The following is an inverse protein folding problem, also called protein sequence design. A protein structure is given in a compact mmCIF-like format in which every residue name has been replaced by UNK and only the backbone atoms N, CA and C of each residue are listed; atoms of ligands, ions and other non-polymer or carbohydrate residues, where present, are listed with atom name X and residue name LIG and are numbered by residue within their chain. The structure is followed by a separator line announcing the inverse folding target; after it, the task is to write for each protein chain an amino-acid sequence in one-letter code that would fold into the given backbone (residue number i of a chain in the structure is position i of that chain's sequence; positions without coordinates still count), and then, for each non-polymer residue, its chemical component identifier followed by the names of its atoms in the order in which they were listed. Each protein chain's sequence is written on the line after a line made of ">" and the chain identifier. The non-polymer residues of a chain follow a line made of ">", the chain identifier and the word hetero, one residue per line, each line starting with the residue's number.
data_IF_844570721976
#
_entry.id   IF_844570721976
#
_cell.length_a   1.000
_cell.length_b   1.000
_cell.length_c   1.000
_cell.angle_alpha   90.00
_cell.angle_beta   90.00
_cell.angle_gamma   90.00
#
_symmetry.space_group_name_H-M   'P 1'
#
loop_
_entity.id
_entity.type
_entity.pdbx_description
1 polymer ?
#
# COMPACT_ATOMS: atom_id res chain seq x y z
N UNK A 1 15.11 -22.75 19.63
CA UNK A 1 15.55 -23.01 18.29
C UNK A 1 15.66 -21.37 18.00
N UNK A 2 16.76 -21.07 17.36
CA UNK A 2 16.98 -19.35 17.11
C UNK A 2 16.47 -19.15 15.49
N UNK A 3 16.21 -18.44 14.74
CA UNK A 3 15.78 -18.24 13.69
C UNK A 3 15.96 -16.98 13.44
N UNK A 4 16.38 -15.95 11.67
CA UNK A 4 16.56 -14.62 11.38
C UNK A 4 16.01 -13.86 11.27
N UNK A 5 14.89 -14.24 10.45
CA UNK A 5 14.01 -13.63 9.96
C UNK A 5 12.45 -14.43 10.34
N UNK A 6 11.49 -13.62 9.98
CA UNK A 6 9.94 -14.59 9.91
C UNK A 6 9.77 -15.79 8.68
N UNK A 7 10.62 -15.34 7.47
CA UNK A 7 10.57 -16.09 6.95
C UNK A 7 11.96 -17.36 7.07
N UNK A 8 12.70 -17.13 7.68
CA UNK A 8 14.11 -18.23 8.11
C UNK A 8 13.05 -19.42 9.23
N UNK A 9 12.12 -18.27 10.30
CA UNK A 9 10.96 -19.33 11.38
C UNK A 9 10.05 -20.45 10.53
N UNK A 10 9.36 -19.86 9.47
CA UNK A 10 8.56 -20.46 8.58
C UNK A 10 9.24 -21.37 8.18
N UNK A 11 10.38 -21.37 7.30
CA UNK A 11 10.93 -22.37 6.91
C UNK A 11 11.51 -23.33 7.73
N UNK A 12 11.74 -23.51 9.05
CA UNK A 12 12.07 -23.93 10.22
C UNK A 12 11.09 -24.66 11.16
N UNK A 13 9.72 -24.28 10.14
CA UNK A 13 8.57 -24.48 11.15
C UNK A 13 8.28 -24.17 12.75
N UNK A 14 8.82 -22.99 12.61
CA UNK A 14 8.75 -21.90 13.85
C UNK A 14 7.36 -20.84 13.65
N UNK A 15 6.58 -21.15 14.56
CA UNK A 15 5.67 -20.29 14.82
C UNK A 15 5.92 -19.12 15.84
N UNK A 16 6.17 -17.57 15.33
CA UNK A 16 6.33 -16.02 15.84
C UNK A 16 5.52 -16.12 16.39
N UNK A 17 5.52 -14.99 17.64
CA UNK A 17 4.11 -14.26 18.01
C UNK A 17 3.34 -13.32 16.85
N UNK A 18 4.25 -13.25 16.11
CA UNK A 18 3.79 -11.93 14.94
C UNK A 18 3.18 -13.24 14.10
N UNK A 19 3.07 -14.59 13.82
CA UNK A 19 2.71 -15.06 12.90
C UNK A 19 1.53 -15.70 13.53
N UNK A 20 1.32 -15.44 14.62
CA UNK A 20 0.03 -16.01 15.81
C UNK A 20 -0.75 -14.53 15.86
N UNK A 21 -0.77 -13.56 15.96
CA UNK A 21 -1.21 -12.54 15.64
C UNK A 21 -1.80 -11.87 14.47
N UNK A 22 -1.27 -12.12 13.29
CA UNK A 22 -1.59 -12.09 12.24
C UNK A 22 -2.25 -13.56 11.23
N UNK A 23 -2.48 -15.02 12.16
CA UNK A 23 -3.07 -15.95 11.54
C UNK A 23 -4.62 -15.40 12.56
N UNK A 24 -5.03 -14.56 13.44
CA UNK A 24 -5.97 -14.32 14.13
C UNK A 24 -6.49 -13.13 13.24
N UNK A 25 -5.87 -12.17 13.31
CA UNK A 25 -6.25 -10.95 12.26
C UNK A 25 -7.44 -11.17 11.40
N UNK A 26 -6.46 -12.46 10.25
CA UNK A 26 -6.61 -12.89 8.95
C UNK A 26 -7.57 -14.27 9.26
N UNK A 27 -7.98 -14.50 10.61
CA UNK A 27 -8.73 -15.72 10.19
C UNK A 27 -8.27 -17.12 9.58
N UNK A 28 -6.95 -16.72 9.73
CA UNK A 28 -6.41 -18.10 8.84
C UNK A 28 -5.53 -19.45 9.73
N UNK A 29 -5.37 -20.30 9.41
CA UNK A 29 -4.89 -21.20 9.82
C UNK A 29 -2.98 -21.02 10.18
N UNK A 30 -2.44 -21.15 11.38
CA UNK A 30 -1.22 -20.43 11.33
C UNK A 30 -0.19 -21.63 10.40
N UNK A 31 -0.69 -22.56 10.51
CA UNK A 31 0.34 -23.42 9.39
C UNK A 31 0.55 -23.14 8.18
N UNK A 32 -1.01 -22.92 7.30
CA UNK A 32 -1.17 -22.63 6.50
C UNK A 32 -0.61 -20.89 6.42
N UNK A 33 -0.38 -20.04 6.98
CA UNK A 33 -0.06 -18.70 6.93
C UNK A 33 1.76 -18.92 6.90
N UNK A 34 1.98 -19.61 7.72
CA UNK A 34 3.55 -20.40 7.91
C UNK A 34 3.93 -21.05 6.55
N UNK A 35 2.80 -22.15 5.64
CA UNK A 35 3.60 -22.48 4.42
C UNK A 35 3.66 -21.71 3.56
N UNK A 36 2.94 -20.05 3.82
CA UNK A 36 2.74 -19.22 2.65
C UNK A 36 4.07 -18.27 2.58
N UNK A 37 4.53 -18.36 3.96
CA UNK A 37 5.77 -17.65 4.35
C UNK A 37 6.96 -18.51 3.66
N UNK A 38 6.74 -19.06 4.32
CA UNK A 38 7.86 -20.09 3.62
C UNK A 38 8.05 -19.98 2.24
N UNK A 39 7.07 -19.85 1.62
CA UNK A 39 6.88 -19.76 -0.06
C UNK A 39 7.27 -18.10 -0.58
N UNK A 40 7.77 -17.30 0.14
CA UNK A 40 7.51 -15.81 -0.23
C UNK A 40 6.34 -15.89 -0.38
N UNK A 41 5.26 -16.23 -0.56
CA UNK A 41 3.81 -15.50 -0.76
C UNK A 41 3.09 -14.58 0.42
N UNK A 42 3.25 -14.82 1.27
CA UNK A 42 2.72 -13.72 2.10
C UNK A 42 4.27 -13.00 3.16
N UNK A 43 4.33 -11.96 3.59
CA UNK A 43 4.94 -11.51 4.58
C UNK A 43 4.48 -10.54 5.65
N UNK A 44 5.38 -10.39 6.89
CA UNK A 44 4.65 -10.41 7.89
C UNK A 44 6.21 -8.83 8.23
N UNK A 45 5.92 -7.89 7.34
CA UNK A 45 7.22 -6.99 8.00
C UNK A 45 6.99 -6.41 9.22
N UNK A 46 8.29 -6.69 10.26
CA UNK A 46 8.41 -7.08 11.61
C UNK A 46 9.86 -6.72 11.94
N UNK A 47 10.19 -5.29 12.26
CA UNK A 47 11.67 -4.93 12.53
C UNK A 47 11.69 -5.34 13.59
N UNK A 48 12.88 -6.04 13.89
CA UNK A 48 13.41 -6.61 15.62
C UNK A 48 13.32 -5.51 16.19
N UNK A 49 13.96 -4.02 15.89
CA UNK A 49 13.85 -2.98 17.04
C UNK A 49 12.50 -2.65 16.76
N UNK A 50 11.67 -2.35 16.19
CA UNK A 50 10.26 -1.63 16.02
C UNK A 50 9.48 -2.70 17.44
N UNK A 51 9.38 -2.19 18.12
CA UNK A 51 8.27 -2.95 20.15
C UNK A 51 7.39 -2.45 19.72
N UNK A 52 6.71 -1.54 19.25
CA UNK A 52 5.36 -1.26 19.36
C UNK A 52 4.35 -1.75 18.49
N UNK A 53 5.48 -2.54 17.25
CA UNK A 53 4.34 -2.91 16.27
C UNK A 53 3.07 -4.06 16.76
N UNK A 54 1.75 -3.76 15.79
CA UNK A 54 0.98 -4.42 16.02
C UNK A 54 0.89 -5.17 14.48
N UNK A 55 1.47 -6.24 13.94
CA UNK A 55 2.10 -6.81 13.24
C UNK A 55 0.86 -7.20 12.24
N UNK A 56 0.98 -6.67 10.68
CA UNK A 56 0.01 -7.49 10.04
C UNK A 56 0.59 -7.99 8.78
N UNK A 57 -0.18 -8.67 7.89
CA UNK A 57 0.47 -10.04 6.70
C UNK A 57 0.06 -9.63 5.71
N UNK A 58 0.77 -9.64 5.01
CA UNK A 58 0.09 -8.79 3.23
C UNK A 58 0.74 -9.81 2.32
N UNK A 59 -0.14 -10.52 1.26
CA UNK A 59 -0.25 -11.39 0.32
C UNK A 59 -1.00 -12.45 0.02
N UNK A 60 -0.96 -13.59 -0.26
CA UNK A 60 -1.86 -14.54 -0.83
C UNK A 60 -2.76 -15.00 0.68
N UNK A 61 -4.35 -15.45 -0.26
CA UNK A 61 -5.20 -15.47 1.22
C UNK A 61 -5.14 -14.62 1.91
N UNK A 62 -5.02 -13.68 2.43
CA UNK A 62 -4.56 -12.07 3.11
C UNK A 62 -6.27 -11.61 2.97
N UNK A 63 -6.42 -10.44 3.82
CA UNK A 63 -7.13 -9.17 2.90
C UNK A 63 -6.44 -8.49 2.54
N UNK A 64 -6.71 -7.25 1.90
CA UNK A 64 -6.01 -6.39 0.98
C UNK A 64 -5.80 -5.48 1.76
N UNK A 65 -4.00 -4.97 2.18
CA UNK A 65 -3.51 -3.62 3.00
C UNK A 65 -3.86 -2.42 2.31
N UNK A 66 -3.20 -1.65 2.51
CA UNK A 66 -3.69 -0.49 2.60
C UNK A 66 -2.04 0.51 3.01
N UNK A 67 -1.22 1.23 2.25
CA UNK A 67 -0.15 2.23 2.50
C UNK A 67 -0.46 3.49 2.63
N UNK A 68 -0.02 4.38 3.53
CA UNK A 68 -0.47 5.63 3.43
C UNK A 68 0.57 6.37 3.72
N UNK A 69 1.27 7.08 2.43
CA UNK A 69 2.22 7.68 2.12
C UNK A 69 2.43 9.18 3.03
N UNK A 70 3.20 9.43 3.79
CA UNK A 70 3.12 10.99 4.28
C UNK A 70 4.83 11.86 4.71
N UNK A 71 5.02 12.42 4.93
CA UNK A 71 5.73 13.07 4.79
C UNK A 71 6.22 14.41 5.10
N UNK A 72 7.73 14.98 5.28
CA UNK A 72 8.05 16.37 5.41
C UNK A 72 8.67 16.65 3.22
N UNK A 73 8.97 18.00 3.36
CA UNK A 73 9.36 18.36 2.36
C UNK A 73 9.55 19.70 2.61
N UNK A 74 10.55 20.46 1.18
CA UNK A 74 10.87 21.85 1.93
C UNK A 74 9.92 22.78 2.07
N UNK A 75 9.20 22.61 1.59
CA UNK A 75 7.81 24.12 1.18
C UNK A 75 7.17 23.63 2.56
N UNK A 76 7.17 22.27 3.07
CA UNK A 76 5.76 21.71 4.08
C UNK A 76 6.71 20.92 5.26
N UNK A 77 6.88 21.69 6.44
CA UNK A 77 8.08 20.85 7.34
C UNK A 77 7.43 20.63 8.67
N UNK A 78 6.29 21.18 8.63
CA UNK A 78 5.46 20.55 10.35
C UNK A 78 5.26 18.83 10.51
N UNK A 79 6.40 18.88 11.06
CA UNK A 79 6.33 17.37 12.33
C UNK A 79 4.98 17.03 12.88
N UNK A 80 4.35 18.25 13.34
CA UNK A 80 3.14 18.08 14.56
C UNK A 80 2.17 17.51 13.33
N UNK A 81 1.80 18.00 12.30
CA UNK A 81 0.95 17.81 11.18
C UNK A 81 1.17 16.66 10.55
N UNK A 82 2.37 16.13 10.36
CA UNK A 82 2.99 14.65 9.97
C UNK A 82 2.40 13.89 11.30
N UNK A 83 2.47 13.66 12.10
CA UNK A 83 1.93 12.98 13.79
C UNK A 83 0.71 12.94 13.51
N UNK A 84 -0.04 14.02 13.17
CA UNK A 84 -1.79 14.10 13.25
C UNK A 84 -2.32 13.38 12.37
N UNK A 85 -1.02 13.07 11.01
CA UNK A 85 -2.16 12.23 9.88
C UNK A 85 -1.62 10.91 9.91
N UNK A 86 -0.23 10.70 10.71
CA UNK A 86 -0.52 9.24 11.09
C UNK A 86 -1.43 8.86 12.05
N UNK A 87 -1.52 9.51 13.20
CA UNK A 87 -2.37 9.05 14.73
C UNK A 87 -3.61 9.06 13.50
N UNK A 88 -3.88 9.78 12.79
CA UNK A 88 -5.62 9.52 12.06
C UNK A 88 -6.00 8.73 11.31
N UNK A 89 -4.17 8.55 10.44
CA UNK A 89 -4.35 7.04 9.06
C UNK A 89 -5.12 5.61 10.10
N UNK A 90 -3.97 5.60 11.11
CA UNK A 90 -4.33 4.26 11.87
C UNK A 90 -5.30 4.45 12.47
N UNK A 91 -5.92 5.44 13.20
CA UNK A 91 -7.30 5.45 13.42
C UNK A 91 -8.56 4.61 12.38
N UNK A 92 -8.39 5.16 11.30
CA UNK A 92 -8.88 4.78 9.90
C UNK A 92 -8.45 3.33 9.24
N UNK A 93 -7.14 2.61 10.16
CA UNK A 93 -7.40 1.60 10.21
C UNK A 93 -6.08 1.03 8.78
N UNK A 94 -5.70 2.37 8.54
CA UNK A 94 -4.34 1.95 7.92
C UNK A 94 -3.55 0.87 8.18
N UNK A 95 -2.78 -0.14 7.56
CA UNK A 95 -2.15 -1.41 8.01
C UNK A 95 -0.54 -0.63 7.85
N UNK A 96 -0.39 0.10 6.99
CA UNK A 96 0.88 0.68 6.78
C UNK A 96 1.28 2.02 7.05
N UNK A 97 2.20 2.34 7.37
CA UNK A 97 2.92 4.23 6.93
C UNK A 97 4.24 4.14 6.39
N UNK A 98 4.30 4.81 5.42
CA UNK A 98 5.49 5.54 4.38
C UNK A 98 5.88 6.07 4.58
N UNK A 99 7.21 6.72 5.62
CA UNK A 99 7.45 7.58 5.81
C UNK A 99 8.40 8.39 3.97
N UNK A 100 8.02 9.35 3.78
CA UNK A 100 8.32 10.52 2.56
C UNK A 100 9.00 10.71 2.60
N UNK A 101 9.77 11.74 3.87
CA UNK A 101 10.22 12.42 4.05
C UNK A 101 11.93 13.11 3.63
N UNK A 102 11.83 14.06 2.82
CA UNK A 102 12.77 14.66 1.89
C UNK A 102 13.51 16.00 2.59
N UNK A 103 13.24 16.53 3.59
CA UNK A 103 13.66 17.50 4.44
C UNK A 103 13.26 17.72 5.74
N UNK A 104 14.29 18.19 6.59
CA UNK A 104 14.34 18.63 7.76
C UNK A 104 15.36 17.52 8.76
N UNK A 105 14.69 17.31 9.79
CA UNK A 105 15.67 15.62 10.80
C UNK A 105 14.46 14.22 10.60
N UNK A 106 14.57 14.16 9.29
CA UNK A 106 14.23 12.88 8.74
C UNK A 106 14.21 11.42 9.80
N UNK A 107 15.47 11.21 10.33
CA UNK A 107 16.14 10.36 10.96
C UNK A 107 15.41 10.48 12.58
N UNK A 108 14.98 11.82 13.14
CA UNK A 108 14.24 12.24 14.24
C UNK A 108 13.15 11.25 13.98
N UNK A 109 12.04 11.80 12.62
CA UNK A 109 11.55 11.76 12.92
C UNK A 109 10.78 10.18 12.79
N UNK A 110 11.59 9.49 11.80
CA UNK A 110 11.48 8.04 11.46
C UNK A 110 12.30 6.90 13.08
N UNK A 111 12.83 7.37 14.23
CA UNK A 111 12.27 7.15 15.01
C UNK A 111 11.31 7.20 16.29
N UNK A 112 10.80 8.13 16.10
CA UNK A 112 9.67 8.86 16.72
C UNK A 112 8.70 7.75 15.93
N UNK A 113 8.63 7.54 14.39
CA UNK A 113 7.46 6.50 14.37
C UNK A 113 7.65 4.80 14.43
N UNK A 114 8.62 4.78 14.18
CA UNK A 114 9.09 3.07 15.09
C UNK A 114 9.02 3.07 16.21
N UNK A 115 8.83 3.84 17.61
CA UNK A 115 9.14 4.09 18.88
C UNK A 115 7.65 4.24 19.23
N UNK A 116 6.71 4.65 18.47
CA UNK A 116 5.11 4.81 19.22
C UNK A 116 4.40 4.52 18.08
N UNK A 117 4.30 4.29 16.93
CA UNK A 117 3.03 4.17 15.80
C UNK A 117 3.10 1.96 16.06
N UNK A 118 2.32 2.01 16.18
CA UNK A 118 1.93 0.49 16.01
C UNK A 118 1.29 0.02 14.38
N UNK A 119 1.62 0.61 13.65
CA UNK A 119 1.40 0.54 12.47
C UNK A 119 3.05 -0.15 11.84
N UNK A 120 3.07 -0.49 10.66
CA UNK A 120 4.05 -1.23 9.78
C UNK A 120 4.46 -0.02 9.51
N UNK A 121 6.00 0.53 9.82
CA UNK A 121 6.87 1.43 9.04
C UNK A 121 7.18 0.89 7.88
N UNK A 122 7.49 1.68 6.48
CA UNK A 122 8.18 1.59 5.52
C UNK A 122 8.39 3.02 5.31
N UNK A 123 10.03 2.93 4.29
CA UNK A 123 10.70 4.28 4.18
C UNK A 123 11.15 3.65 2.76
N UNK A 124 12.27 5.37 2.15
CA UNK A 124 12.99 4.99 0.87
C UNK A 124 14.17 5.96 1.21
N UNK A 125 15.23 4.96 1.71
CA UNK A 125 16.38 5.18 1.84
C UNK A 125 17.24 6.32 1.16
N UNK A 126 17.24 6.06 -0.26
CA UNK A 126 17.52 6.94 -1.26
C UNK A 126 17.51 8.62 -0.97
N UNK A 127 16.20 9.10 -0.81
CA UNK A 127 15.84 10.34 -0.30
C UNK A 127 16.40 10.70 1.04
N UNK A 128 16.83 9.83 1.89
CA UNK A 128 17.52 10.71 2.83
C UNK A 128 18.97 10.46 2.92
N UNK A 129 19.66 9.67 1.85
CA UNK A 129 21.19 10.32 1.25
C UNK A 129 21.42 10.90 0.87
N UNK A 130 20.10 11.73 0.18
CA UNK A 130 20.74 13.25 -0.36
C UNK A 130 20.58 14.21 0.55
N UNK A 131 19.64 14.38 1.56
CA UNK A 131 19.37 15.02 2.81
C UNK A 131 20.37 15.05 3.21
N UNK A 132 20.96 14.00 4.00
CA UNK A 132 21.64 13.34 4.94
C UNK A 132 23.15 13.89 4.82
N UNK A 133 23.85 13.26 3.45
CA UNK A 133 24.97 13.85 3.51
C UNK A 133 25.27 15.52 2.69
N UNK A 134 24.33 16.03 2.57
CA UNK A 134 24.24 17.77 2.44
C UNK A 134 25.65 17.27 0.90
N UNK A 135 25.59 16.49 -0.11
CA UNK A 135 26.05 16.49 -1.12
C UNK A 135 25.92 16.63 -2.48
N UNK A 136 26.47 17.09 -3.67
CA UNK A 136 25.87 17.29 -4.69
C UNK A 136 25.74 15.36 -5.42
N UNK A 137 24.77 15.12 -5.94
CA UNK A 137 24.55 13.83 -6.17
C UNK A 137 25.42 12.94 -6.78
N UNK A 138 26.38 13.48 -7.64
CA UNK A 138 27.34 12.73 -8.46
C UNK A 138 28.29 12.04 -7.17
N UNK A 139 28.35 12.71 -6.23
CA UNK A 139 29.61 13.32 -5.45
C UNK A 139 29.30 12.53 -3.73
N UNK A 140 28.30 11.29 -4.22
CA UNK A 140 27.47 10.27 -3.16
C UNK A 140 28.39 9.25 -3.04
N UNK A 141 29.12 8.79 -2.62
CA UNK A 141 29.63 7.48 -2.89
C UNK A 141 28.63 6.25 -2.76
N UNK A 142 29.40 5.44 -3.52
CA UNK A 142 28.69 3.63 -3.06
C UNK A 142 28.26 3.33 -1.90
N UNK A 143 29.44 3.86 -0.61
CA UNK A 143 29.41 3.32 0.57
C UNK A 143 28.40 4.23 1.14
N UNK A 144 28.24 4.91 0.77
CA UNK A 144 27.14 6.60 2.21
C UNK A 144 26.06 5.70 1.54
N UNK A 145 25.52 5.25 -0.15
CA UNK A 145 24.18 4.83 -0.67
C UNK A 145 23.67 3.63 0.85
N UNK A 146 24.72 2.89 0.80
CA UNK A 146 24.68 1.63 1.41
C UNK A 146 24.88 1.81 3.16
N UNK A 147 25.54 3.09 3.55
CA UNK A 147 25.11 2.71 4.91
C UNK A 147 24.04 3.48 5.75
N UNK A 148 23.37 4.33 4.39
CA UNK A 148 22.14 4.99 4.56
C UNK A 148 20.94 3.25 4.91
N UNK A 149 21.47 3.01 4.30
CA UNK A 149 20.17 1.79 4.07
C UNK A 149 20.06 0.85 5.35
N UNK A 150 21.33 0.49 6.17
CA UNK A 150 21.59 0.13 7.50
C UNK A 150 21.40 1.02 8.14
N UNK A 151 21.21 2.46 8.34
CA UNK A 151 20.96 3.24 8.98
C UNK A 151 19.24 3.26 9.22
N UNK A 152 18.72 3.12 8.10
CA UNK A 152 16.90 2.94 7.98
C UNK A 152 16.80 1.65 8.75
N UNK A 153 17.28 0.45 8.33
CA UNK A 153 17.18 -0.87 9.26
C UNK A 153 17.10 -0.79 10.53
N UNK A 154 18.19 -0.32 11.28
CA UNK A 154 18.91 0.30 12.89
C UNK A 154 17.78 0.95 13.30
N UNK A 155 17.45 2.26 12.76
CA UNK A 155 16.30 2.49 13.05
C UNK A 155 14.69 1.89 13.32
N UNK A 156 14.76 0.49 13.34
CA UNK A 156 13.27 -0.08 12.95
C UNK A 156 12.74 0.20 12.27
N UNK A 157 12.98 0.18 11.35
CA UNK A 157 11.90 0.54 9.74
C UNK A 157 11.45 -1.02 9.29
N UNK A 158 10.33 -1.49 9.19
CA UNK A 158 9.72 -2.76 9.02
C UNK A 158 9.91 -2.95 7.48
N UNK A 159 9.93 -2.23 6.69
CA UNK A 159 10.11 -2.55 5.02
C UNK A 159 10.69 -1.28 4.59
N UNK A 160 11.71 -1.46 3.51
CA UNK A 160 12.49 -0.62 2.87
C UNK A 160 11.97 -0.53 1.28
N UNK A 161 11.53 0.35 0.82
CA UNK A 161 11.63 0.83 -0.88
C UNK A 161 13.55 0.67 -1.42
N UNK A 162 13.69 -0.15 -2.52
CA UNK A 162 15.02 -0.04 -2.61
C UNK A 162 14.98 -0.15 -4.40
N UNK A 163 15.81 1.03 -5.46
CA UNK A 163 15.31 0.42 -6.69
C UNK A 163 16.11 0.08 -7.16
N UNK A 164 16.51 -1.19 -7.00
CA UNK A 164 17.91 -2.09 -7.33
C UNK A 164 17.05 -2.45 -8.74
N UNK A 165 15.87 -2.41 -9.30
CA UNK A 165 15.62 -3.24 -10.69
C UNK A 165 15.89 -2.27 -11.80
N UNK A 166 16.46 -0.91 -11.35
CA UNK A 166 16.95 -0.21 -13.14
C UNK A 166 18.72 -0.62 -12.80
N UNK A 167 19.06 -1.12 -13.47
CA UNK A 167 20.54 -1.49 -14.12
C UNK A 167 21.00 -0.40 -15.16
N UNK A 168 22.13 -0.98 -15.72
CA UNK A 168 22.88 -0.56 -16.66
C UNK A 168 22.01 -1.16 -18.12
N UNK A 169 22.08 -2.21 -17.95
CA UNK A 169 21.05 -2.97 -18.63
C UNK A 169 19.48 -2.05 -19.50
N UNK A 170 18.83 -2.10 -18.50
CA UNK A 170 17.39 -1.67 -18.30
C UNK A 170 17.54 0.16 -18.32
N UNK A 171 18.23 0.80 -17.93
CA UNK A 171 18.63 1.90 -18.00
C UNK A 171 19.11 2.29 -19.38
N UNK A 172 19.61 1.61 -20.24
CA UNK A 172 19.62 1.45 -21.81
C UNK A 172 18.75 1.50 -22.77
N UNK A 173 18.10 0.24 -22.04
CA UNK A 173 16.81 -0.06 -22.87
C UNK A 173 15.37 1.20 -22.11
N UNK A 174 15.51 1.92 -21.16
CA UNK A 174 14.79 2.77 -20.70
C UNK A 174 14.63 4.49 -22.02
N UNK A 175 16.59 4.01 -22.25
CA UNK A 175 16.71 5.82 -23.19
C UNK A 175 16.03 5.39 -24.53
N UNK A 176 16.02 3.89 -24.67
CA UNK A 176 15.63 3.96 -26.49
C UNK A 176 14.45 3.68 -26.24
N UNK A 177 13.12 3.36 -25.34
CA UNK A 177 11.80 2.71 -25.37
C UNK A 177 11.27 4.29 -25.70
N UNK A 178 12.27 5.80 -25.64
CA UNK A 178 11.24 7.18 -25.17
C UNK A 178 9.86 7.45 -25.09
N UNK A 179 10.16 6.69 -24.12
CA UNK A 179 8.59 7.48 -23.31
C UNK A 179 8.12 8.86 -22.96
N UNK A 180 7.31 9.01 -22.72
CA UNK A 180 6.35 10.05 -22.82
C UNK A 180 6.54 11.24 -21.40
N UNK A 181 6.55 10.38 -20.08
CA UNK A 181 7.02 11.08 -19.08
C UNK A 181 8.11 10.61 -18.32
N UNK A 182 8.41 9.80 -19.25
CA UNK A 182 10.22 9.24 -18.53
C UNK A 182 10.00 8.54 -16.89
N UNK A 183 10.82 9.06 -16.04
CA UNK A 183 11.18 7.97 -14.93
C UNK A 183 10.30 9.09 -13.94
N UNK A 184 9.16 8.66 -13.75
CA UNK A 184 8.35 9.67 -12.75
C UNK A 184 8.62 8.79 -10.85
N UNK A 185 9.42 7.67 -10.92
CA UNK A 185 9.57 7.39 -9.27
C UNK A 185 10.62 8.09 -9.17
N UNK A 186 10.31 8.63 -7.95
CA UNK A 186 11.25 10.08 -7.10
C UNK A 186 12.89 9.54 -6.83
N UNK A 187 12.64 7.97 -6.24
CA UNK A 187 13.47 7.38 -5.79
C UNK A 187 14.63 6.49 -7.60
N UNK A 188 13.76 6.48 -8.30
CA UNK A 188 14.09 5.34 -9.57
C UNK A 188 15.16 6.45 -10.38
N UNK A 189 14.19 7.46 -10.26
CA UNK A 189 15.14 9.12 -10.85
C UNK A 189 16.10 9.42 -10.24
N UNK A 190 16.36 9.66 -8.97
CA UNK A 190 17.39 9.95 -8.28
C UNK A 190 18.90 8.57 -8.79
N UNK A 191 18.27 7.54 -8.64
CA UNK A 191 19.55 6.17 -8.93
C UNK A 191 19.97 6.68 -10.30
N UNK A 192 19.08 6.67 -10.97
CA UNK A 192 18.92 6.48 -12.66
C UNK A 192 20.39 7.86 -13.22
N UNK A 193 19.64 8.85 -12.27
CA UNK A 193 20.69 10.51 -12.47
C UNK A 193 22.04 10.33 -12.11
N UNK A 194 21.94 9.41 -11.13
CA UNK A 194 23.46 9.02 -10.53
C UNK A 194 24.40 8.32 -11.68
N UNK A 195 23.81 7.08 -11.90
CA UNK A 195 24.14 6.29 -12.52
C UNK A 195 24.87 7.03 -14.04
N UNK A 196 23.72 7.86 -14.60
CA UNK A 196 24.09 8.02 -16.00
C UNK A 196 25.22 9.37 -15.08
N UNK A 197 25.45 10.32 -14.59
CA UNK A 197 26.34 11.18 -14.23
C UNK A 197 27.87 10.83 -14.13
N UNK A 198 28.02 10.01 -13.03
CA UNK A 198 28.82 8.38 -12.27
C UNK A 198 29.51 7.90 -13.18
N UNK A 199 28.55 7.19 -14.44
CA UNK A 199 29.08 5.87 -15.29
C UNK A 199 29.04 4.81 -14.22
N UNK A 200 28.97 4.71 -13.06
CA UNK A 200 28.97 3.14 -12.04
C UNK A 200 27.79 2.33 -12.57
N UNK A 201 27.30 1.34 -12.06
CA UNK A 201 26.46 0.89 -11.94
C UNK A 201 25.47 1.26 -10.60
N UNK A 202 24.18 0.93 -10.62
CA UNK A 202 23.33 0.89 -9.77
C UNK A 202 23.95 0.38 -8.36
N UNK A 203 24.48 1.31 -7.41
CA UNK A 203 24.99 0.24 -6.39
C UNK A 203 23.53 -0.26 -5.29
N UNK A 204 22.73 -0.17 -5.35
CA UNK A 204 21.86 -0.56 -4.49
C UNK A 204 21.57 -2.45 -5.35
N UNK A 205 22.02 -2.85 -6.82
CA UNK A 205 21.96 -4.12 -7.62
C UNK A 205 23.09 -4.62 -7.84
N UNK A 206 24.33 -3.80 -7.83
CA UNK A 206 25.69 -4.40 -7.51
C UNK A 206 25.81 -4.78 -6.23
N UNK A 207 25.66 -4.20 -5.27
CA UNK A 207 25.84 -4.43 -3.76
C UNK A 207 24.27 -5.06 -3.45
N UNK A 208 23.88 -5.51 -4.16
CA UNK A 208 22.43 -6.46 -3.56
C UNK A 208 22.38 -7.39 -2.37
N UNK A 209 23.76 -8.36 -2.54
CA UNK A 209 23.63 -9.37 -1.44
C UNK A 209 24.12 -8.56 0.01
N UNK A 210 25.00 -7.56 0.05
CA UNK A 210 24.86 -6.40 1.42
C UNK A 210 23.81 -5.83 1.90
N UNK A 211 23.20 -6.00 0.95
CA UNK A 211 21.80 -5.42 1.17
C UNK A 211 20.76 -6.54 1.95
N UNK A 212 20.88 -7.05 1.63
CA UNK A 212 20.24 -9.03 2.09
C UNK A 212 20.65 -8.75 2.79
N UNK A 213 21.98 -8.80 3.46
CA UNK A 213 22.64 -9.59 4.74
C UNK A 213 22.09 -8.31 5.74
N UNK A 214 21.79 -6.78 5.75
CA UNK A 214 21.40 -5.63 6.74
C UNK A 214 19.92 -6.18 6.67
N UNK A 215 19.01 -6.78 5.68
CA UNK A 215 17.66 -6.84 5.90
C UNK A 215 17.34 -8.16 6.52
N UNK A 216 17.83 -9.18 6.61
CA UNK A 216 18.14 -10.01 7.38
C UNK A 216 18.63 -10.28 8.63
N UNK A 217 19.85 -9.33 9.10
CA UNK A 217 20.21 -8.79 10.72
C UNK A 217 19.01 -7.97 11.04
N UNK A 218 18.39 -7.30 10.74
CA UNK A 218 17.24 -6.42 11.57
C UNK A 218 15.77 -7.10 11.37
N UNK A 219 15.46 -8.07 9.93
CA UNK A 219 14.36 -8.66 9.71
C UNK A 219 13.48 -7.48 9.19
N UNK A 220 14.22 -6.80 8.15
CA UNK A 220 13.81 -6.08 7.35
C UNK A 220 12.99 -6.60 6.14
N UNK A 221 11.70 -6.25 5.68
CA UNK A 221 11.35 -6.56 4.17
C UNK A 221 11.41 -6.15 3.59
N UNK A 222 12.43 -6.40 2.08
CA UNK A 222 12.68 -5.75 0.94
C UNK A 222 11.52 -5.38 0.24
N UNK A 223 11.43 -4.03 -0.03
CA UNK A 223 10.27 -3.75 -0.73
C UNK A 223 10.90 -3.21 -2.53
N UNK A 224 11.06 -4.03 -3.30
CA UNK A 224 11.29 -4.39 -4.48
C UNK A 224 10.95 -2.97 -5.73
N UNK A 225 11.45 -2.16 -5.34
CA UNK A 225 11.17 -0.37 -6.11
C UNK A 225 11.12 -0.17 -7.61
N UNK A 226 9.70 -0.16 -8.31
CA UNK A 226 9.34 -0.02 -9.43
C UNK A 226 9.65 1.44 -10.03
N UNK A 227 11.17 1.35 -10.76
CA UNK A 227 12.04 2.58 -10.82
C UNK A 227 11.21 3.27 -12.67
N UNK A 228 10.89 2.30 -13.30
CA UNK A 228 10.08 2.53 -14.54
C UNK A 228 8.36 2.10 -14.30
N UNK A 229 8.03 2.43 -12.90
CA UNK A 229 6.70 2.43 -13.24
C UNK A 229 6.18 3.18 -14.36
N UNK A 230 5.15 3.16 -15.04
CA UNK A 230 4.48 4.14 -16.05
C UNK A 230 3.53 5.69 -14.99
N UNK A 231 4.51 6.35 -15.93
CA UNK A 231 3.54 8.37 -14.88
C UNK A 231 2.76 8.49 -15.84
N UNK A 232 1.92 7.54 -17.31
CA UNK A 232 0.88 7.92 -17.80
C UNK A 232 0.33 6.54 -18.35
N UNK A 233 -1.18 6.77 -18.83
CA UNK A 233 -1.31 5.42 -19.29
C UNK A 233 -0.91 4.99 -20.85
N UNK A 234 -0.20 5.82 -21.36
CA UNK A 234 0.66 5.98 -22.50
C UNK A 234 1.65 5.35 -22.24
N UNK A 235 2.63 5.32 -21.26
CA UNK A 235 3.48 4.74 -21.07
C UNK A 235 3.78 3.11 -20.43
N UNK A 236 2.06 2.76 -19.93
CA UNK A 236 1.85 1.14 -19.30
C UNK A 236 1.86 0.56 -20.26
N UNK A 237 2.60 -1.05 -19.69
CA UNK A 237 3.33 -2.20 -20.03
C UNK A 237 4.04 -2.30 -21.14
N UNK A 238 4.80 -0.99 -21.45
CA UNK A 238 6.35 -1.11 -22.65
C UNK A 238 7.03 -1.58 -21.84
N UNK A 239 8.53 -1.16 -23.06
CA UNK A 239 9.52 -2.38 -22.20
C UNK A 239 10.06 -2.16 -21.21
N UNK A 240 9.79 -1.17 -20.71
CA UNK A 240 11.09 -1.03 -19.85
C UNK A 240 10.54 -1.41 -18.33
N UNK A 241 9.15 -0.90 -18.28
CA UNK A 241 8.39 -1.41 -16.95
C UNK A 241 8.54 -3.02 -17.14
N UNK A 242 8.16 -3.40 -17.77
CA UNK A 242 8.28 -5.49 -18.08
C UNK A 242 9.88 -5.95 -17.96
N UNK A 243 10.93 -5.06 -18.65
CA UNK A 243 12.36 -5.40 -18.41
C UNK A 243 12.82 -5.04 -16.84
N UNK A 244 12.03 -4.23 -16.43
CA UNK A 244 12.49 -4.11 -14.64
C UNK A 244 11.76 -5.08 -14.02
N UNK A 245 10.39 -5.52 -14.42
CA UNK A 245 9.70 -6.53 -13.56
C UNK A 245 10.57 -7.71 -13.75
N UNK A 246 11.30 -8.32 -14.92
CA UNK A 246 11.93 -9.47 -14.94
C UNK A 246 13.15 -9.60 -14.02
N UNK A 247 13.90 -8.37 -13.52
CA UNK A 247 14.78 -8.14 -13.29
C UNK A 247 14.36 -8.16 -11.95
N UNK A 248 13.44 -6.95 -10.99
CA UNK A 248 13.03 -7.57 -10.13
C UNK A 248 12.50 -8.98 -9.84
N UNK A 249 12.06 -9.81 -10.31
CA UNK A 249 11.85 -11.24 -10.39
C UNK A 249 12.91 -12.05 -10.30
N UNK A 250 13.89 -11.55 -10.45
CA UNK A 250 15.40 -12.63 -10.34
C UNK A 250 15.83 -12.15 -8.95
N UNK A 251 15.88 -11.21 -8.94
CA UNK A 251 16.21 -10.48 -6.95
C UNK A 251 15.01 -10.84 -6.54
N UNK A 252 13.99 -10.92 -6.73
CA UNK A 252 13.32 -11.22 -5.65
C UNK A 252 13.59 -13.22 -5.22
N UNK A 253 13.90 -14.34 -6.08
CA UNK A 253 14.84 -15.29 -5.81
C UNK A 253 15.86 -15.36 -5.01
N UNK A 254 16.76 -14.59 -5.17
CA UNK A 254 18.21 -14.05 -4.88
C UNK A 254 17.84 -13.89 -3.08
N UNK A 255 16.65 -12.99 -2.84
CA UNK A 255 15.87 -12.62 -1.54
C UNK A 255 15.48 -14.15 -0.92
N UNK A 256 15.06 -14.23 -1.23
CA UNK A 256 14.63 -15.73 -0.68
C UNK A 256 15.56 -16.79 -0.12
N UNK A 257 16.48 -17.00 -1.22
CA UNK A 257 17.78 -17.89 -0.96
C UNK A 257 18.29 -17.47 0.29
N UNK A 258 18.58 -15.94 0.98
CA UNK A 258 18.99 -15.62 2.14
C UNK A 258 18.00 -15.43 2.94
N UNK A 259 16.76 -15.54 3.12
CA UNK A 259 15.73 -15.73 3.64
C UNK A 259 14.95 -14.65 4.15
N UNK A 260 15.15 -13.36 3.27
CA UNK A 260 15.06 -12.07 3.47
C UNK A 260 13.34 -12.13 2.54
N UNK A 261 12.41 -11.34 3.20
CA UNK A 261 10.98 -11.32 2.71
C UNK A 261 10.97 -10.47 1.69
N UNK A 262 10.58 -10.35 0.30
CA UNK A 262 10.20 -9.70 -0.52
C UNK A 262 8.62 -9.08 -0.86
N UNK A 263 8.34 -8.05 -1.05
CA UNK A 263 7.26 -7.79 -1.62
C UNK A 263 7.85 -6.46 -3.25
N UNK A 264 7.11 -6.86 -4.23
CA UNK A 264 7.36 -6.22 -5.68
C UNK A 264 6.65 -4.77 -5.79
N UNK A 265 7.21 -3.48 -6.08
CA UNK A 265 6.37 -2.32 -6.19
C UNK A 265 6.07 -2.66 -7.51
N UNK A 266 4.45 -1.81 -7.83
CA UNK A 266 4.04 -1.98 -9.35
C UNK A 266 3.41 -1.21 -9.98
N UNK A 267 2.86 -1.40 -10.87
CA UNK A 267 2.29 -0.05 -11.94
C UNK A 267 1.59 1.08 -11.34
N UNK A 268 1.88 2.63 -11.51
CA UNK A 268 0.96 3.68 -10.77
C UNK A 268 -0.01 3.82 -12.08
N UNK A 269 0.17 4.20 -13.12
CA UNK A 269 -1.13 4.68 -14.63
C UNK A 269 -0.92 3.29 -15.59
N UNK A 270 -2.41 2.98 -15.48
CA UNK A 270 -2.49 1.90 -16.35
C UNK A 270 -3.68 1.61 -16.66
N UNK A 271 -4.12 1.47 -18.12
CA UNK A 271 -5.83 1.35 -18.68
C UNK A 271 -6.26 0.41 -18.01
N UNK A 272 -7.67 0.22 -17.84
CA UNK A 272 -8.54 -0.75 -16.95
C UNK A 272 -8.12 -1.89 -17.97
N UNK A 273 -8.12 -2.38 -19.39
CA UNK A 273 -8.00 -3.68 -19.59
C UNK A 273 -6.48 -3.87 -19.75
N UNK A 274 -5.16 -3.64 -19.08
CA UNK A 274 -4.08 -3.91 -19.25
C UNK A 274 -4.11 -4.47 -17.68
N UNK A 275 -4.91 -3.79 -16.76
CA UNK A 275 -4.31 -4.39 -15.34
C UNK A 275 -4.20 -5.53 -14.76
N UNK A 276 -5.15 -6.58 -15.35
CA UNK A 276 -5.29 -7.97 -15.00
C UNK A 276 -3.94 -8.46 -15.88
N UNK A 277 -3.27 -8.28 -17.25
CA UNK A 277 -2.53 -9.05 -17.51
C UNK A 277 -1.10 -8.40 -16.67
N UNK A 278 -0.91 -7.61 -16.33
CA UNK A 278 0.04 -6.93 -15.38
C UNK A 278 0.09 -7.65 -14.04
N UNK A 279 -0.83 -7.88 -13.58
CA UNK A 279 -1.02 -8.62 -12.16
C UNK A 279 -0.20 -9.96 -11.95
N UNK A 280 -1.12 -10.84 -13.25
CA UNK A 280 -0.71 -12.06 -13.94
C UNK A 280 0.48 -12.17 -14.39
N UNK A 281 1.17 -11.44 -15.27
CA UNK A 281 2.84 -11.25 -15.33
C UNK A 281 3.68 -11.23 -13.97
N UNK A 282 3.36 -10.20 -13.51
CA UNK A 282 3.66 -10.17 -11.82
C UNK A 282 3.70 -11.56 -11.11
N UNK A 283 2.72 -12.40 -11.22
CA UNK A 283 2.56 -13.48 -9.83
C UNK A 283 3.12 -14.91 -10.62
N UNK A 284 3.54 -15.13 -12.30
CA UNK A 284 4.35 -15.86 -12.51
C UNK A 284 5.92 -15.52 -12.63
N UNK A 285 6.16 -14.26 -13.29
CA UNK A 285 7.40 -13.89 -12.76
C UNK A 285 8.50 -14.06 -11.43
N UNK A 286 7.41 -13.38 -10.45
CA UNK A 286 7.79 -13.35 -9.36
C UNK A 286 7.19 -14.32 -7.94
N UNK A 287 6.78 -15.21 -8.50
CA UNK A 287 6.81 -16.11 -8.38
C UNK A 287 5.60 -16.41 -7.31
N UNK A 288 4.62 -15.39 -7.37
CA UNK A 288 3.94 -15.56 -6.58
C UNK A 288 3.89 -14.80 -5.01
N UNK A 289 5.34 -13.57 -5.05
CA UNK A 289 5.48 -12.15 -4.24
C UNK A 289 4.62 -11.77 -4.21
N UNK A 290 3.93 -10.96 -2.68
CA UNK A 290 3.24 -10.01 -2.43
C UNK A 290 3.27 -8.91 -3.08
N UNK A 291 2.26 -8.35 -3.94
CA UNK A 291 2.79 -6.90 -5.20
C UNK A 291 1.64 -5.74 -4.49
N UNK A 292 3.09 -4.37 -4.24
CA UNK A 292 2.53 -3.78 -3.64
C UNK A 292 2.08 -2.51 -5.37
N UNK A 293 0.89 -2.29 -5.13
CA UNK A 293 0.81 -1.12 -6.32
C UNK A 293 0.49 0.64 -6.18
N UNK A 294 0.66 1.63 -6.77
CA UNK A 294 0.27 2.97 -6.90
C UNK A 294 -1.27 2.80 -7.57
N UNK A 295 -2.09 2.83 -7.16
CA UNK A 295 -3.62 2.65 -7.31
C UNK A 295 -4.07 1.42 -8.08
N UNK A 296 -3.38 0.97 -9.23
CA UNK A 296 -3.33 1.78 -10.79
C UNK A 296 -4.58 2.85 -10.73
N UNK A 297 -3.59 4.51 -11.54
CA UNK A 297 -4.56 5.28 -11.85
C UNK A 297 -5.43 4.86 -13.26
N UNK A 298 -6.36 5.25 -13.42
CA UNK A 298 -7.04 4.21 -14.78
C UNK A 298 -7.06 5.51 -15.82
N UNK A 299 -7.12 6.80 -15.62
CA UNK A 299 -7.05 7.40 -16.58
C UNK A 299 -6.45 8.64 -15.82
N UNK A 300 -5.75 9.85 -16.88
CA UNK A 300 -4.87 10.89 -16.50
C UNK A 300 -5.78 12.06 -16.69
N UNK A 301 -6.54 12.33 -17.29
CA UNK A 301 -7.68 13.53 -17.01
C UNK A 301 -8.35 13.61 -15.89
N UNK A 302 -7.96 12.97 -14.78
CA UNK A 302 -8.60 13.43 -13.65
C UNK A 302 -8.45 14.15 -12.25
N UNK A 303 -7.40 15.23 -12.41
CA UNK A 303 -6.79 15.89 -11.53
C UNK A 303 -7.24 16.35 -10.42
N UNK A 304 -7.11 15.96 -8.92
CA UNK A 304 -8.32 16.43 -7.69
C UNK A 304 -9.17 15.09 -7.70
N UNK A 305 -9.01 14.04 -8.22
CA UNK A 305 -9.65 12.99 -8.25
C UNK A 305 -9.23 11.81 -8.79
N UNK A 306 -7.75 11.52 -8.10
CA UNK A 306 -6.87 10.60 -8.10
C UNK A 306 -6.97 9.30 -7.25
N UNK A 307 -7.68 9.74 -6.70
CA UNK A 307 -8.00 8.94 -4.99
C UNK A 307 -9.45 8.23 -6.07
N UNK A 308 -10.01 8.69 -6.92
CA UNK A 308 -11.29 7.59 -7.20
C UNK A 308 -10.74 6.96 -8.24
N UNK A 309 -10.11 7.64 -9.54
CA UNK A 309 -8.95 6.46 -10.37
C UNK A 309 -8.30 5.54 -9.62
N UNK A 310 -7.62 5.83 -8.47
CA UNK A 310 -6.79 4.77 -8.13
C UNK A 310 -7.58 4.09 -7.61
N UNK A 311 -8.92 4.64 -6.85
CA UNK A 311 -9.38 3.07 -6.04
C UNK A 311 -10.26 1.97 -7.38
N UNK A 312 -10.46 2.43 -8.43
CA UNK A 312 -11.17 1.60 -9.48
C UNK A 312 -10.21 0.63 -10.09
N UNK A 313 -8.77 1.02 -9.84
CA UNK A 313 -7.86 0.46 -10.79
C UNK A 313 -7.40 -0.44 -9.45
N UNK A 314 -7.29 0.07 -8.57
CA UNK A 314 -7.03 -0.65 -7.28
C UNK A 314 -7.81 -1.86 -6.61
N UNK A 315 -9.23 -1.61 -7.09
CA UNK A 315 -10.00 -2.76 -6.46
C UNK A 315 -10.03 -4.09 -8.19
N UNK A 316 -9.72 -3.71 -8.79
CA UNK A 316 -9.20 -4.61 -10.06
C UNK A 316 -7.77 -4.73 -10.19
N UNK A 317 -7.04 -4.52 -9.35
CA UNK A 317 -5.16 -4.92 -9.41
C UNK A 317 -5.37 -6.04 -8.56
N UNK A 318 -6.38 -5.68 -6.79
CA UNK A 318 -6.25 -6.56 -5.75
C UNK A 318 -7.36 -7.77 -6.20
N UNK A 319 -8.10 -7.53 -6.97
CA UNK A 319 -8.97 -8.91 -7.60
C UNK A 319 -8.15 -9.96 -8.37
N UNK A 320 -7.01 -9.12 -8.88
CA UNK A 320 -6.01 -10.15 -9.70
C UNK A 320 -5.27 -10.41 -9.24
N UNK A 321 -4.35 -9.96 -8.00
CA UNK A 321 -3.52 -10.30 -7.35
C UNK A 321 -2.82 -9.67 -6.75
N UNK A 322 -3.08 -8.51 -6.76
CA UNK A 322 -2.72 -7.39 -5.96
C UNK A 322 -2.67 -7.45 -4.49
N UNK A 323 -1.74 -7.14 -3.38
CA UNK A 323 -1.53 -7.46 -2.10
C UNK A 323 -1.89 -6.38 -0.97
N UNK A 324 -1.36 -5.23 -1.46
CA UNK A 324 -0.89 -4.15 -0.94
C UNK A 324 -1.01 -2.84 -1.81
N UNK A 325 -1.93 -1.71 -1.36
CA UNK A 325 -1.99 -0.54 -2.34
C UNK A 325 -1.63 0.69 -1.50
N UNK A 326 -0.86 1.04 -2.28
CA UNK A 326 -0.40 2.25 -1.94
C UNK A 326 -1.76 3.29 -2.06
N UNK A 327 -1.98 3.81 -1.17
CA UNK A 327 -3.05 5.16 -1.03
C UNK A 327 -2.70 6.03 -1.95
N UNK A 328 -3.93 6.80 -2.72
CA UNK A 328 -4.19 8.19 -3.48
C UNK A 328 -4.75 9.07 -3.16
N UNK A 329 -4.21 10.18 -3.11
CA UNK A 329 -5.35 11.66 -2.40
C UNK A 329 -5.89 12.58 -3.43
N UNK A 330 -6.45 13.35 -3.06
CA UNK A 330 -7.21 14.28 -4.04
C UNK A 330 -6.79 14.98 -4.36
N UNK A 331 -5.12 15.58 -3.60
CA UNK A 331 -4.17 16.68 -3.45
C UNK A 331 -3.03 15.54 -4.61
N UNK A 332 -2.94 14.41 -5.18
CA UNK A 332 -1.72 13.56 -5.67
C UNK A 332 -1.56 14.70 -7.50
N UNK A 333 -0.02 14.89 -7.52
CA UNK A 333 0.40 15.57 -8.49
C UNK A 333 -0.30 17.27 -8.35
N UNK A 334 -0.41 17.95 -7.41
CA UNK A 334 -1.09 19.17 -7.22
C UNK A 334 -0.50 20.06 -5.64
N UNK A 335 -0.55 19.39 -4.97
CA UNK A 335 0.28 19.25 -3.50
C UNK A 335 0.37 18.11 -2.65
N UNK A 336 0.76 19.06 -1.46
CA UNK A 336 0.87 18.18 -0.35
C UNK A 336 -0.09 17.89 0.09
N UNK A 337 -0.48 16.94 0.39
CA UNK A 337 -2.15 16.24 0.86
C UNK A 337 -1.69 17.04 2.75
N UNK A 338 -2.88 17.49 2.82
CA UNK A 338 -3.83 18.11 3.97
C UNK A 338 -4.24 16.67 5.00
N UNK A 339 -4.77 16.96 6.12
CA UNK A 339 -5.54 15.89 6.88
C UNK A 339 -6.96 15.30 5.92
N UNK A 340 -7.68 16.26 5.72
CA UNK A 340 -8.99 15.91 4.93
C UNK A 340 -8.62 14.69 3.00
N UNK A 341 -7.48 15.45 3.09
CA UNK A 341 -7.30 14.49 1.38
C UNK A 341 -6.83 13.30 2.39
N UNK A 342 -6.17 12.98 3.32
CA UNK A 342 -5.22 11.86 3.52
C UNK A 342 -6.51 11.19 4.22
N UNK A 343 -7.48 11.20 4.67
CA UNK A 343 -9.14 10.41 4.58
C UNK A 343 -9.55 10.25 3.35
N UNK A 344 -9.73 11.51 2.54
CA UNK A 344 -10.56 10.76 1.42
C UNK A 344 -9.63 9.87 0.29
N UNK A 345 -8.39 10.12 0.84
CA UNK A 345 -7.58 8.81 0.20
C UNK A 345 -7.46 7.22 0.58
N UNK A 346 -7.77 7.06 2.27
CA UNK A 346 -7.59 6.21 2.58
C UNK A 346 -9.35 5.61 2.57
N UNK A 347 -10.25 6.39 2.23
CA UNK A 347 -11.62 6.08 2.36
C UNK A 347 -11.61 5.43 1.26
N UNK A 348 -11.22 5.97 0.14
CA UNK A 348 -11.23 5.50 -1.10
C UNK A 348 -10.61 4.30 -1.60
N UNK A 349 -9.14 4.05 -0.94
CA UNK A 349 -8.15 3.22 -1.22
C UNK A 349 -9.03 1.62 -0.64
N UNK A 350 -9.28 1.95 0.91
CA UNK A 350 -10.66 1.16 1.60
C UNK A 350 -11.50 0.74 1.26
N UNK A 351 -12.74 0.95 0.49
CA UNK A 351 -13.63 0.88 -0.34
C UNK A 351 -13.00 -0.04 -1.17
N UNK A 352 -12.28 0.16 -2.37
CA UNK A 352 -11.34 -0.82 -3.16
C UNK A 352 -10.73 -2.16 -3.01
N UNK A 353 -10.38 -2.06 -1.48
CA UNK A 353 -9.61 -3.50 -0.80
C UNK A 353 -10.69 -4.22 -0.57
N UNK A 354 -11.58 -3.71 -0.03
CA UNK A 354 -12.71 -4.20 0.39
C UNK A 354 -13.49 -4.75 -1.07
N UNK A 355 -14.03 -4.14 -1.91
CA UNK A 355 -14.49 -4.74 -2.78
C UNK A 355 -13.62 -5.90 -3.47
N UNK A 356 -12.14 -5.71 -3.73
CA UNK A 356 -11.73 -6.56 -3.97
C UNK A 356 -11.30 -8.29 -3.26
N UNK A 357 -11.58 -8.05 -1.60
CA UNK A 357 -11.48 -8.74 -0.92
C UNK A 357 -12.76 -9.93 -0.70
N UNK A 358 -14.02 -9.27 -0.82
CA UNK A 358 -15.60 -9.49 -1.66
C UNK A 358 -15.27 -10.70 -2.95
N UNK A 359 -14.67 -10.29 -4.18
CA UNK A 359 -14.55 -10.41 -5.35
C UNK A 359 -13.39 -12.07 -5.44
N UNK A 360 -12.58 -11.66 -4.17
CA UNK A 360 -11.23 -13.12 -3.94
C UNK A 360 -11.57 -14.32 -2.76
N UNK A 361 -13.02 -13.85 -2.50
CA UNK A 361 -14.12 -14.77 -1.30
C UNK A 361 -12.95 -15.07 -0.18
N UNK A 362 -12.17 -14.02 0.61
CA UNK A 362 -11.86 -13.80 1.56
C UNK A 362 -12.32 -13.62 2.67
N UNK A 363 -12.20 -14.82 3.49
CA UNK A 363 -13.07 -15.34 4.65
C UNK A 363 -13.48 -14.10 5.43
N UNK A 364 -14.88 -14.09 5.57
CA UNK A 364 -15.92 -12.75 6.49
C UNK A 364 -15.78 -11.27 5.65
N UNK A 365 -15.17 -11.12 4.63
CA UNK A 365 -15.42 -9.54 3.49
C UNK A 365 -16.56 -9.73 3.67
N UNK A 366 -17.62 -10.55 2.75
CA UNK A 366 -19.17 -10.82 2.44
C UNK A 366 -19.58 -10.29 3.96
N UNK A 367 -19.55 -11.02 4.79
CA UNK A 367 -20.22 -10.68 6.16
C UNK A 367 -20.41 -9.49 6.90
N UNK A 368 -19.30 -8.46 6.33
CA UNK A 368 -19.77 -7.21 6.33
C UNK A 368 -20.79 -6.48 5.75
N UNK A 369 -20.97 -6.72 4.56
CA UNK A 369 -22.14 -6.28 3.48
C UNK A 369 -23.00 -7.26 3.83
N UNK A 370 -23.42 -7.96 4.91
CA UNK A 370 -24.74 -8.80 4.90
C UNK A 370 -25.26 -8.41 6.20
N UNK A 371 -24.54 -7.54 7.00
CA UNK A 371 -24.82 -7.07 8.58
C UNK A 371 -25.52 -5.33 7.78
N UNK A 372 -24.65 -4.51 7.13
CA UNK A 372 -25.49 -3.32 6.34
C UNK A 372 -26.58 -3.33 5.52
N UNK A 373 -26.63 -4.78 4.45
CA UNK A 373 -28.11 -5.12 4.26
C UNK A 373 -29.20 -5.44 4.98
N UNK A 374 -28.68 -6.32 6.40
CA UNK A 374 -29.45 -6.38 7.37
C UNK A 374 -30.11 -5.10 8.20
N UNK A 375 -29.24 -4.30 8.43
CA UNK A 375 -29.79 -3.07 8.66
C UNK A 375 -30.07 -2.11 7.91
N UNK A 376 -29.98 -2.24 6.49
CA UNK A 376 -30.75 -1.21 5.44
C UNK A 376 -32.57 -1.95 5.34
N UNK A 377 -32.47 -3.56 5.44
CA UNK A 377 -33.71 -3.92 5.47
C UNK A 377 -34.73 -3.26 6.58
N UNK A 378 -33.94 -2.95 8.22
CA UNK A 378 -34.65 -2.90 8.72
C UNK A 378 -35.43 -1.19 8.87
N UNK A 379 -34.66 -0.53 8.49
CA UNK A 379 -34.21 0.94 8.61
C UNK A 379 -33.49 1.46 9.61
N UNK A 380 -32.36 0.89 9.98
CA UNK A 380 -31.45 0.83 11.07
C UNK A 380 -30.78 1.69 11.05
N UNK A 381 -30.84 3.09 11.29
CA UNK A 381 -29.73 3.78 10.34
C UNK A 381 -28.52 4.73 11.33
N UNK A 382 -28.68 3.58 13.10
CA UNK A 382 -27.46 3.83 13.84
C UNK A 382 -26.80 2.56 13.66
N UNK A 383 -27.35 1.07 13.44
CA UNK A 383 -26.17 -0.03 13.22
C UNK A 383 -26.12 0.28 11.65
N UNK A 384 -27.03 0.71 10.40
CA UNK A 384 -25.92 1.41 9.50
C UNK A 384 -24.56 2.02 9.46
N UNK A 385 -24.37 3.32 10.47
CA UNK A 385 -23.64 3.63 10.63
C UNK A 385 -22.64 3.15 11.42
N UNK A 386 -23.08 2.11 12.09
CA UNK A 386 -22.06 1.84 13.04
C UNK A 386 -21.01 0.66 11.93
N UNK A 387 -21.57 0.26 10.93
CA UNK A 387 -20.81 -0.97 10.31
C UNK A 387 -20.34 0.04 8.55
N UNK A 388 -20.73 1.28 8.52
CA UNK A 388 -19.97 2.09 7.24
C UNK A 388 -18.60 2.23 7.67
N UNK A 389 -17.97 2.18 6.48
CA UNK A 389 -16.51 2.54 6.21
C UNK A 389 -15.63 4.04 6.84
N UNK A 390 -16.90 4.89 6.56
CA UNK A 390 -17.03 6.24 7.23
C UNK A 390 -18.35 6.56 7.97
N UNK A 391 -18.31 6.14 8.87
CA UNK A 391 -19.71 6.24 9.85
C UNK A 391 -19.93 8.13 10.11
N UNK A 392 -18.66 9.00 10.36
CA UNK A 392 -19.18 10.24 10.47
C UNK A 392 -19.52 10.98 8.96
N UNK A 393 -18.91 10.58 7.99
CA UNK A 393 -19.61 11.16 6.68
C UNK A 393 -20.91 10.59 6.80
N UNK A 394 -21.49 8.98 6.49
CA UNK A 394 -22.62 9.07 6.47
C UNK A 394 -23.61 9.76 7.21
N UNK A 395 -23.35 9.49 8.68
CA UNK A 395 -24.14 10.24 9.87
C UNK A 395 -24.22 12.02 9.42
N UNK A 396 -23.17 12.66 9.17
CA UNK A 396 -23.33 14.24 8.73
C UNK A 396 -24.51 14.01 7.83
N UNK A 397 -24.45 13.23 6.44
CA UNK A 397 -24.92 13.53 5.12
C UNK A 397 -26.45 12.99 5.39
N UNK A 398 -26.93 12.33 6.50
CA UNK A 398 -28.04 11.85 7.20
C UNK A 398 -28.49 13.41 7.94
N UNK A 399 -28.01 13.58 8.46
CA UNK A 399 -28.12 14.91 9.32
C UNK A 399 -28.74 15.83 8.70
N UNK A 400 -28.06 16.21 7.48
CA UNK A 400 -27.80 17.52 7.08
C UNK A 400 -29.48 17.35 5.88
N UNK A 401 -30.54 16.62 5.73
CA UNK A 401 -31.07 16.78 5.31
C UNK A 401 -32.28 15.55 6.02
N UNK A 402 -32.53 15.85 7.49
CA UNK A 402 -33.42 14.26 7.67
C UNK A 402 -34.68 14.79 7.50
N UNK A 403 -35.62 13.94 7.22
CA UNK A 403 -37.13 13.55 6.53
C UNK A 403 -37.77 13.93 7.88
N UNK A 404 -39.13 15.00 7.40
CA UNK A 404 -40.11 14.39 8.46
C UNK A 404 -40.23 13.52 9.56
N UNK A 405 -40.40 12.20 9.50
CA UNK A 405 -40.56 10.68 9.18
C UNK A 405 -38.98 10.30 9.41
N UNK A 406 -38.68 9.74 9.98
CA UNK A 406 -37.27 9.20 10.75
C UNK A 406 -36.56 7.55 10.52
N UNK A 407 -37.88 7.39 9.87
CA UNK A 407 -38.00 5.69 9.44
C UNK A 407 -37.47 5.63 7.75
N UNK A 408 -37.12 6.64 7.01
CA UNK A 408 -37.01 7.00 5.51
C UNK A 408 -35.73 7.98 5.25
N UNK A 409 -35.22 8.18 4.36
CA UNK A 409 -34.61 8.95 3.89
C UNK A 409 -35.44 10.10 3.23
N UNK A 410 -34.94 11.44 2.95
CA UNK A 410 -35.71 12.72 2.09
C UNK A 410 -35.37 12.70 0.42
N UNK A 411 -35.28 10.99 0.54
CA UNK A 411 -34.92 11.13 -1.32
C UNK A 411 -36.39 10.48 -1.65
N UNK A 412 -36.78 9.18 -0.64
CA UNK A 412 -37.45 8.44 -1.44
C UNK A 412 -38.66 8.86 -0.38
N UNK A 413 -38.57 9.47 0.55
CA UNK A 413 -40.01 9.68 1.86
C UNK A 413 -40.98 8.25 1.83
N UNK A 414 -42.29 8.80 1.09
CA UNK A 414 -43.73 7.80 1.44
C UNK A 414 -43.30 6.47 -0.05
N UNK A 415 -42.55 6.58 -1.12
CA UNK A 415 -42.29 5.87 -2.26
C UNK A 415 -40.75 5.23 -1.59
N UNK A 416 -40.42 4.71 -0.60
CA UNK A 416 -39.53 4.28 0.32
C UNK A 416 -39.57 2.67 -0.19
N UNK A 417 -39.07 1.97 -1.00
CA UNK A 417 -39.21 0.53 -1.51
C UNK A 417 -38.89 -0.28 -0.32
N UNK A 418 -37.69 0.11 0.11
CA UNK A 418 -37.43 -1.00 1.33
C UNK A 418 -38.67 -1.18 2.59
N UNK A 419 -39.31 0.10 2.97
CA UNK A 419 -40.18 -0.04 3.50
C UNK A 419 -41.15 -0.37 3.62
N UNK A 420 -42.19 0.29 1.95
CA UNK A 420 -42.92 -0.33 1.93
C UNK A 420 -43.12 -2.08 1.06
N UNK A 421 -42.12 -2.32 0.71
CA UNK A 421 -41.91 -3.92 0.69
C UNK A 421 -42.15 -4.85 2.07
N UNK A 422 -41.46 -4.01 3.06
CA UNK A 422 -41.69 -4.71 4.18
C UNK A 422 -42.63 -5.14 5.00
N UNK A 423 -43.97 -3.91 4.07
CA UNK A 423 -45.45 -3.67 4.95
C UNK A 423 -46.36 -4.30 4.66
N UNK A 424 -45.92 -4.72 2.67
CA UNK A 424 -46.80 -5.07 2.13
C UNK A 424 -46.50 -6.95 2.24
N UNK A 425 -44.64 -7.37 2.43
CA UNK A 425 -44.62 -8.81 3.02
C UNK A 425 -44.92 -9.34 4.41
N UNK A 426 -45.34 -8.66 4.93
CA UNK A 426 -46.13 -8.30 7.07
C UNK A 426 -47.74 -8.28 6.88
N UNK A 427 -48.11 -8.25 5.25
CA UNK A 427 -49.68 -8.30 5.17
C UNK A 427 -50.69 -6.83 5.41
N UNK A 428 -49.68 -5.66 5.34
CA UNK A 428 -50.19 -4.46 5.28
C UNK A 428 -50.81 -4.53 4.11
N UNK A 429 -51.67 -3.22 3.89
CA UNK A 429 -52.00 -2.22 2.38
C UNK A 429 -51.17 -1.28 2.39
N UNK A 430 -50.51 -1.00 1.38
CA UNK A 430 -49.92 0.19 1.63
C UNK A 430 -50.48 1.29 0.36
N UNK A 431 -51.10 2.58 1.27
CA UNK A 431 -50.82 3.70 0.71
C UNK A 431 -50.01 4.50 0.18
N UNK A 432 -49.28 4.89 -0.88
CA UNK A 432 -48.53 6.07 -1.02
C UNK A 432 -48.88 7.40 -0.82
N UNK A 433 -50.06 8.22 -0.77
CA UNK A 433 -50.78 9.11 -0.60
C UNK A 433 -51.61 9.48 0.89
N UNK A 434 -51.09 8.22 1.53
CA UNK A 434 -51.81 8.42 3.22
C UNK A 434 -50.50 8.74 3.81
N UNK A 435 -51.34 10.04 4.55
CA UNK A 435 -50.54 10.89 5.54
C UNK A 435 -50.08 10.29 6.89
#
# INVERSE_FOLDING_TARGET
>A
MSYTTQMDAARQGIVTEEMKVVAEKENIDVKELMSLMAKGQVIIPANKNHKCLSPNGIGSKLRTKINVNLGTSRDCVDLNMELEKVNNAVAMGAEAIMDLSSFGDTQKFRRKLTSECPAIIGTVPIYDAVVYYHKALKDITTQEWLDIVEMHAKDGVDFMTIHCGINKATAKRFKDAKRLTNIVSRGGSIIFAWMEMTGNENPFYEHYDWILDICRKYDVTMSLGDACRPGCIADASDISQIEELVTLGELTKRAWEKDVQVMVEGPGHMPLNQIKANMEIQQTICKGAPFYVLGPLVTDVAPGYDHITAAIGGAIAATYGASFLCYVTPAEHLRLPDLEDVKEGIIASRIAAHAADIAKGVPGADEWDYKMSLARKKLDWESMFDVAIDPEKARRYRESAKPEKEDTCSMCGNFCAVKNMNRILDGEIVSIFDE
#
